data_IF_551579557261
#
_entry.id   IF_551579557261
#
_cell.length_a   1.000
_cell.length_b   1.000
_cell.length_c   1.000
_cell.angle_alpha   90.00
_cell.angle_beta   90.00
_cell.angle_gamma   90.00
#
_symmetry.space_group_name_H-M   'P 1'
#
loop_
_entity.id
_entity.type
_entity.pdbx_description
1 polymer ?
#
# COMPACT_ATOMS: atom_id res chain seq x y z
N UNK A 1 -4.38 2.87 3.88
CA UNK A 1 -5.95 2.93 4.48
C UNK A 1 -6.30 3.60 5.56
N UNK A 2 -5.78 4.36 6.55
CA UNK A 2 -5.49 5.12 7.56
C UNK A 2 -5.98 6.59 7.39
N UNK A 3 -4.77 7.34 6.59
CA UNK A 3 -4.91 8.93 6.59
C UNK A 3 -6.00 9.39 4.85
N UNK A 4 -6.03 8.43 4.36
CA UNK A 4 -6.54 8.57 2.68
C UNK A 4 -5.28 8.58 1.90
N UNK A 5 -5.41 8.38 0.30
CA UNK A 5 -4.75 8.27 -0.59
C UNK A 5 -3.45 9.19 -0.68
N UNK A 6 -4.32 10.58 -0.68
CA UNK A 6 -3.58 12.18 -1.03
C UNK A 6 -2.38 12.08 -0.41
N UNK A 7 -2.29 12.18 1.45
CA UNK A 7 -1.70 12.11 2.17
C UNK A 7 -1.05 11.39 2.63
N UNK A 8 -1.35 9.98 2.89
CA UNK A 8 -0.43 8.87 2.13
C UNK A 8 0.70 9.26 1.16
N UNK A 9 0.58 9.43 -0.67
CA UNK A 9 1.17 9.75 -1.12
C UNK A 9 2.23 11.00 -0.95
N UNK A 10 1.73 11.63 -0.01
CA UNK A 10 2.82 12.90 0.26
C UNK A 10 3.51 12.69 1.10
N UNK A 11 3.13 12.14 2.39
CA UNK A 11 4.29 11.36 3.58
C UNK A 11 4.92 10.22 2.61
N UNK A 12 4.41 9.07 1.84
CA UNK A 12 5.46 8.08 1.33
C UNK A 12 6.40 8.73 0.49
N UNK A 13 5.87 9.51 -0.44
CA UNK A 13 6.93 10.77 -0.78
C UNK A 13 8.29 11.74 -0.18
N UNK A 14 7.65 11.82 1.14
CA UNK A 14 9.07 12.50 2.05
C UNK A 14 9.62 11.41 2.61
N UNK A 15 9.01 10.41 3.28
CA UNK A 15 9.69 8.75 3.60
C UNK A 15 10.73 8.27 2.44
N UNK A 16 10.48 8.57 1.37
CA UNK A 16 11.33 7.62 0.49
C UNK A 16 12.66 8.87 -0.08
N UNK A 17 12.28 9.84 0.13
CA UNK A 17 13.21 10.77 -0.21
C UNK A 17 14.55 11.08 1.43
N UNK A 18 13.85 10.99 2.53
CA UNK A 18 14.82 10.48 3.72
C UNK A 18 15.73 9.59 3.54
N UNK A 19 14.79 8.65 2.91
CA UNK A 19 15.84 7.31 2.57
C UNK A 19 16.63 7.12 1.57
N UNK A 20 16.41 7.99 0.47
CA UNK A 20 17.46 7.94 -1.01
C UNK A 20 18.86 9.22 -0.32
N UNK A 21 17.94 10.42 0.70
CA UNK A 21 19.39 11.39 0.92
C UNK A 21 20.40 10.33 2.54
N UNK A 22 19.37 10.24 3.42
CA UNK A 22 20.02 9.89 4.68
C UNK A 22 20.43 8.11 4.70
N UNK A 23 19.45 7.63 4.40
CA UNK A 23 20.11 6.20 4.28
C UNK A 23 20.70 5.40 3.38
N UNK A 24 20.98 6.33 1.98
CA UNK A 24 21.21 5.82 0.75
C UNK A 24 20.83 4.33 0.59
N UNK A 25 19.42 4.47 0.63
CA UNK A 25 18.44 2.93 0.23
C UNK A 25 17.32 3.78 -0.99
N UNK A 26 17.45 2.99 -2.01
CA UNK A 26 17.05 3.06 -3.35
C UNK A 26 17.55 4.20 -4.27
N UNK A 27 18.72 4.93 -3.86
CA UNK A 27 19.57 5.83 -4.82
C UNK A 27 18.56 7.21 -5.26
N UNK A 28 19.03 8.14 -5.09
CA UNK A 28 18.55 9.33 -5.96
C UNK A 28 18.17 9.44 -7.06
N UNK A 29 19.09 8.58 -8.03
CA UNK A 29 18.53 8.30 -9.78
C UNK A 29 17.36 7.37 -9.50
N UNK A 30 17.24 7.01 -8.85
CA UNK A 30 15.75 5.94 -8.94
C UNK A 30 14.89 6.30 -7.88
N UNK A 31 14.49 7.48 -7.54
CA UNK A 31 13.77 8.13 -6.25
C UNK A 31 12.60 8.17 -6.75
N UNK A 32 12.39 8.57 -8.55
CA UNK A 32 11.29 8.59 -8.98
C UNK A 32 10.38 7.76 -9.45
N UNK A 33 10.99 6.29 -9.72
CA UNK A 33 10.23 5.02 -9.65
C UNK A 33 10.44 4.69 -8.18
N UNK A 34 11.00 4.61 -7.23
CA UNK A 34 10.57 4.68 -5.89
C UNK A 34 9.09 5.08 -5.14
N UNK A 35 9.03 6.16 -5.54
CA UNK A 35 7.79 7.36 -5.17
C UNK A 35 6.95 6.54 -6.18
N UNK A 36 7.16 6.40 -7.33
CA UNK A 36 6.10 6.21 -8.51
C UNK A 36 5.52 4.84 -7.93
N UNK A 37 6.19 3.36 -7.59
CA UNK A 37 5.64 2.53 -7.49
C UNK A 37 4.84 2.49 -5.72
N UNK A 38 6.01 2.76 -5.04
CA UNK A 38 5.81 2.87 -3.45
C UNK A 38 4.24 3.64 -3.18
N UNK A 39 4.40 5.53 -3.60
CA UNK A 39 3.53 6.46 -3.14
C UNK A 39 2.30 6.55 -4.08
N UNK A 40 2.50 6.21 -5.29
CA UNK A 40 1.06 6.01 -6.43
C UNK A 40 0.87 4.35 -6.34
N UNK A 41 1.50 3.55 -6.97
CA UNK A 41 0.82 2.56 -6.99
C UNK A 41 0.21 1.59 -5.81
N UNK A 42 0.79 1.31 -4.59
CA UNK A 42 0.42 0.45 -3.90
C UNK A 42 -0.40 1.13 -3.07
N UNK A 43 -0.39 2.88 -2.75
CA UNK A 43 -1.06 3.30 -2.25
C UNK A 43 -2.87 3.55 -2.73
N UNK A 44 -2.76 3.48 -4.36
CA UNK A 44 -3.92 3.78 -4.67
C UNK A 44 -4.67 2.72 -5.04
N UNK A 45 -3.92 1.74 -5.43
CA UNK A 45 -4.15 0.50 -5.43
C UNK A 45 -4.64 -0.56 -4.02
N UNK A 46 -4.34 0.32 -2.92
CA UNK A 46 -4.69 -0.06 -2.15
C UNK A 46 -6.07 0.63 -1.19
N UNK A 47 -6.21 1.79 -1.72
CA UNK A 47 -7.31 2.59 -1.74
C UNK A 47 -8.75 1.95 -2.30
N UNK A 48 -8.26 1.50 -3.60
CA UNK A 48 -9.60 1.35 -5.02
C UNK A 48 -9.80 0.09 -3.97
N UNK A 49 -9.05 -0.65 -3.82
CA UNK A 49 -9.72 -2.34 -2.91
C UNK A 49 -10.34 -2.26 -1.69
N UNK A 50 -9.53 -1.37 -1.01
CA UNK A 50 -10.42 -0.77 0.66
C UNK A 50 -11.81 -0.45 0.19
N UNK A 51 -12.05 0.70 -0.92
CA UNK A 51 -13.54 0.90 -1.43
C UNK A 51 -14.41 -0.52 -1.80
N UNK A 52 -13.97 -1.12 -2.74
CA UNK A 52 -14.54 -2.27 -3.65
C UNK A 52 -14.65 -3.13 -2.32
N UNK A 53 -14.05 -3.60 -1.74
CA UNK A 53 -14.31 -4.20 -0.47
C UNK A 53 -15.14 -4.20 0.87
N UNK A 54 -15.18 -3.03 1.05
CA UNK A 54 -16.37 -1.84 1.64
C UNK A 54 -17.53 -2.49 0.98
N UNK A 55 -17.58 -2.42 -0.07
CA UNK A 55 -19.11 -2.41 -0.90
C UNK A 55 -19.84 -4.03 -0.82
N UNK A 56 -18.80 -5.18 -0.34
CA UNK A 56 -18.77 -6.71 -0.08
C UNK A 56 -19.05 -7.30 1.28
N UNK A 57 -18.40 -6.53 1.80
CA UNK A 57 -17.70 -6.95 3.66
C UNK A 57 -18.66 -6.26 4.84
N UNK A 58 -19.12 -7.01 5.36
CA UNK A 58 -20.15 -6.37 6.76
C UNK A 58 -19.59 -4.84 7.32
N UNK A 59 -20.23 -4.23 7.17
CA UNK A 59 -20.21 -2.37 7.60
C UNK A 59 -19.67 -2.70 9.77
N UNK A 60 -19.14 -3.82 9.93
CA UNK A 60 -18.10 -3.76 11.13
C UNK A 60 -17.02 -2.87 11.21
N UNK A 61 -16.04 -2.99 12.14
CA UNK A 61 -14.87 -2.76 12.43
C UNK A 61 -13.81 -4.11 12.30
N UNK A 62 -14.28 -5.28 12.11
CA UNK A 62 -13.30 -6.32 11.90
C UNK A 62 -13.78 -6.14 9.92
N UNK A 63 -14.81 -6.05 9.98
CA UNK A 63 -14.73 -5.92 8.38
C UNK A 63 -13.79 -4.97 7.55
N UNK A 64 -13.72 -3.67 8.58
CA UNK A 64 -13.07 -2.72 8.22
C UNK A 64 -11.50 -2.86 7.90
N UNK A 65 -10.71 -3.63 9.33
CA UNK A 65 -9.80 -4.32 9.48
C UNK A 65 -8.99 -5.26 8.32
N UNK A 66 -10.30 -6.10 8.24
CA UNK A 66 -9.98 -7.43 7.36
C UNK A 66 -9.62 -6.93 5.87
N UNK A 67 -10.70 -5.69 5.27
CA UNK A 67 -10.91 -5.05 4.00
C UNK A 67 -9.47 -4.46 3.77
N UNK A 68 -8.88 -3.80 5.04
CA UNK A 68 -7.50 -3.18 4.91
C UNK A 68 -5.71 -3.98 4.81
N UNK A 69 -6.42 -5.42 5.33
CA UNK A 69 -5.07 -6.01 5.21
C UNK A 69 -5.56 -7.01 3.92
N UNK A 70 -6.34 -7.17 3.41
CA UNK A 70 -6.27 -7.21 2.07
C UNK A 70 -5.82 -6.74 0.97
N UNK A 71 -6.57 -5.41 1.10
CA UNK A 71 -5.90 -4.34 0.46
C UNK A 71 -4.25 -3.79 0.59
N UNK A 72 -3.86 -4.14 1.91
CA UNK A 72 -2.10 -4.60 1.68
C UNK A 72 -2.08 -5.09 0.83
N UNK A 73 -1.98 -6.30 1.49
CA UNK A 73 -1.68 -7.60 0.61
C UNK A 73 -1.51 -7.42 -0.30
N UNK A 74 -2.73 -7.17 -1.26
CA UNK A 74 -2.41 -7.00 -3.35
C UNK A 74 -1.63 -5.56 -3.25
N UNK A 75 -1.70 -5.09 -2.52
CA UNK A 75 -1.16 -3.72 -3.15
C UNK A 75 0.28 -4.02 -3.46
N UNK A 76 1.23 -4.55 -2.18
CA UNK A 76 2.86 -5.39 -2.59
C UNK A 76 3.14 -5.84 -3.78
N UNK A 77 2.43 -6.61 -3.89
CA UNK A 77 2.78 -7.40 -5.75
C UNK A 77 2.55 -6.68 -6.72
N UNK A 78 1.25 -5.84 -7.01
CA UNK A 78 0.84 -4.73 -8.37
C UNK A 78 2.20 -3.76 -7.87
N UNK A 79 2.54 -3.21 -6.67
CA UNK A 79 3.70 -2.12 -7.04
C UNK A 79 4.99 -3.23 -7.56
N UNK A 80 5.21 -4.00 -7.01
CA UNK A 80 6.23 -5.05 -8.03
C UNK A 80 6.08 -5.13 -9.42
N UNK A 81 4.91 -5.56 -9.41
CA UNK A 81 5.25 -5.64 -11.53
C UNK A 81 5.25 -4.15 -12.18
N UNK A 82 4.35 -2.75 -11.30
CA UNK A 82 4.73 -1.85 -11.56
C UNK A 82 6.23 -1.70 -12.04
N UNK A 83 7.20 -1.92 -10.63
CA UNK A 83 8.23 -2.13 -11.06
C UNK A 83 9.15 -2.41 -12.31
N UNK A 84 8.64 -3.86 -12.20
CA UNK A 84 8.94 -4.74 -13.10
C UNK A 84 8.66 -4.23 -14.99
N UNK A 85 7.29 -3.20 -14.85
CA UNK A 85 7.33 -2.78 -15.94
C UNK A 85 7.95 -1.93 -16.37
N UNK A 86 8.66 -0.70 -15.67
CA UNK A 86 9.67 0.32 -15.70
C UNK A 86 10.74 -0.16 -16.10
N UNK A 87 11.33 -1.45 -15.46
CA UNK A 87 12.23 -2.18 -15.68
C UNK A 87 12.55 -2.97 -17.32
N UNK A 88 11.24 -3.14 -17.45
CA UNK A 88 11.05 -3.36 -18.92
C UNK A 88 10.74 -2.43 -20.28
N UNK A 89 10.42 -0.90 -19.79
CA UNK A 89 10.73 -0.03 -20.31
C UNK A 89 12.00 0.47 -20.66
N UNK A 90 13.11 0.29 -19.23
CA UNK A 90 13.98 1.17 -18.96
C UNK A 90 14.92 0.46 -20.43
N UNK A 91 14.54 -0.66 -20.77
CA UNK A 91 15.44 -1.66 -22.04
C UNK A 91 16.82 -2.06 -21.58
N UNK A 92 17.63 -1.07 -20.61
CA UNK A 92 19.19 -1.18 -20.43
C UNK A 92 19.45 -2.13 -19.68
N UNK A 93 18.25 -2.96 -19.17
CA UNK A 93 18.73 -4.12 -18.36
C UNK A 93 19.53 -5.41 -18.78
N UNK A 94 20.70 -6.14 -17.48
CA UNK A 94 21.36 -6.90 -18.51
C UNK A 94 20.79 -8.33 -17.68
N UNK A 95 19.60 -8.60 -17.17
CA UNK A 95 19.08 -10.06 -16.82
C UNK A 95 16.98 -9.82 -17.22
N UNK A 96 16.82 -10.93 -17.88
CA UNK A 96 16.06 -11.07 -18.37
C UNK A 96 14.09 -10.28 -17.65
N UNK A 97 13.50 -9.75 -18.46
CA UNK A 97 12.23 -9.17 -17.78
C UNK A 97 11.41 -10.11 -16.98
N UNK A 98 11.40 -11.84 -17.77
CA UNK A 98 10.79 -12.75 -16.80
C UNK A 98 11.10 -13.41 -16.03
N UNK A 99 12.78 -13.10 -15.34
CA UNK A 99 13.78 -13.55 -14.41
C UNK A 99 13.42 -12.85 -13.09
N UNK A 100 13.31 -11.30 -13.55
CA UNK A 100 12.83 -9.82 -12.86
C UNK A 100 11.51 -10.29 -12.10
N UNK A 101 10.49 -10.09 -13.27
CA UNK A 101 8.81 -10.63 -13.41
C UNK A 101 8.58 -11.72 -11.97
N UNK A 102 9.66 -12.94 -11.79
CA UNK A 102 9.36 -13.89 -11.41
C UNK A 102 9.96 -14.04 -10.03
N UNK A 103 11.17 -13.36 -9.98
CA UNK A 103 12.03 -13.03 -8.47
C UNK A 103 10.89 -11.73 -7.62
N UNK A 104 10.90 -10.99 -8.37
CA UNK A 104 9.61 -9.66 -7.85
C UNK A 104 8.46 -10.23 -7.11
N UNK A 105 8.00 -10.60 -7.97
CA UNK A 105 6.26 -11.22 -7.22
C UNK A 105 6.39 -12.31 -6.18
N UNK A 106 7.31 -13.46 -6.22
CA UNK A 106 7.74 -14.57 -5.98
C UNK A 106 7.89 -13.52 -4.11
N UNK A 107 8.78 -12.86 -4.06
CA UNK A 107 9.69 -12.63 -3.21
C UNK A 107 8.16 -11.01 -2.31
N UNK A 108 7.84 -10.38 -2.67
CA UNK A 108 6.65 -9.80 -2.78
C UNK A 108 5.37 -10.02 -2.34
N UNK A 109 5.27 -11.51 -2.86
CA UNK A 109 3.83 -12.18 -2.17
C UNK A 109 3.80 -12.33 -0.69
N UNK A 110 5.08 -13.00 -0.41
CA UNK A 110 5.88 -12.83 0.92
C UNK A 110 5.37 -12.11 2.03
N UNK A 111 6.60 -10.94 1.33
CA UNK A 111 6.45 -9.45 2.13
C UNK A 111 5.24 -9.10 2.33
N UNK A 112 4.28 -9.32 1.12
CA UNK A 112 2.38 -8.83 0.99
C UNK A 112 2.00 -9.72 1.94
N UNK A 113 2.13 -10.94 2.68
CA UNK A 113 1.53 -11.44 4.10
C UNK A 113 2.23 -10.49 4.89
N UNK A 114 3.21 -10.00 5.02
CA UNK A 114 3.67 -9.13 6.62
C UNK A 114 2.88 -8.07 6.50
N UNK A 115 2.96 -7.54 5.27
CA UNK A 115 2.76 -6.42 5.37
C UNK A 115 1.05 -6.23 5.53
N UNK A 116 -0.01 -7.80 5.39
CA UNK A 116 -1.54 -7.72 5.61
C UNK A 116 -1.55 -7.79 6.90
N UNK A 117 -0.53 -8.51 7.79
CA UNK A 117 -0.34 -8.89 9.72
C UNK A 117 -0.40 -7.28 10.17
N UNK A 118 0.63 -6.96 9.39
CA UNK A 118 1.03 -5.38 9.76
C UNK A 118 -0.10 -4.73 10.20
N UNK A 119 -0.47 -4.58 8.60
CA UNK A 119 -1.87 -4.08 8.49
C UNK A 119 -3.26 -3.63 9.39
N UNK A 120 -3.14 -5.27 9.29
CA UNK A 120 -4.40 -5.61 10.41
C UNK A 120 -3.83 -5.23 11.60
N UNK A 121 -2.91 -5.73 12.30
CA UNK A 121 -3.33 -5.16 14.17
C UNK A 121 -3.07 -4.09 13.93
N UNK A 122 -1.99 -3.30 13.11
CA UNK A 122 -2.38 -0.97 13.41
C UNK A 122 -3.75 -1.16 12.92
N UNK A 123 -4.53 -1.58 11.94
CA UNK A 123 -6.06 -0.82 11.86
C UNK A 123 -6.72 -1.24 12.91
N UNK A 124 -6.57 -2.34 13.38
CA UNK A 124 -7.20 -2.98 14.91
C UNK A 124 -6.92 -2.50 15.69
N UNK A 125 -5.74 -1.78 16.21
CA UNK A 125 -5.28 -0.98 17.58
C UNK A 125 -6.41 0.60 17.13
N UNK A 126 -5.61 0.88 15.95
CA UNK A 126 -6.43 2.68 15.79
C UNK A 126 -7.61 2.14 15.88
N UNK A 127 -8.85 1.86 15.26
CA UNK A 127 -9.85 1.10 15.36
C UNK A 127 -10.54 1.08 16.43
N UNK A 128 -9.96 0.34 17.72
CA UNK A 128 -10.11 0.25 18.76
C UNK A 128 -9.76 1.40 19.56
N UNK A 129 -9.16 1.91 19.94
CA UNK A 129 -8.97 3.61 20.33
C UNK A 129 -9.16 4.66 19.74
N UNK A 130 -9.50 5.18 18.77
CA UNK A 130 -9.11 6.02 17.66
C UNK A 130 -10.06 5.59 16.92
N UNK A 131 -11.84 5.22 16.21
CA UNK A 131 -11.56 4.77 15.04
C UNK A 131 -12.27 6.24 14.17
N UNK A 132 -11.98 7.36 15.05
CA UNK A 132 -12.22 8.38 13.65
C UNK A 132 -11.22 9.43 13.18
N UNK A 133 -10.26 8.13 13.41
CA UNK A 133 -8.49 8.35 12.75
C UNK A 133 -8.79 7.16 11.61
N UNK A 134 -9.26 6.46 11.18
CA UNK A 134 -9.45 5.01 10.37
C UNK A 134 -10.73 5.98 9.21
N UNK A 135 -10.05 6.51 8.03
CA UNK A 135 -10.41 7.42 6.93
C UNK A 135 -11.30 5.96 6.51
N UNK A 136 -11.29 4.88 6.45
CA UNK A 136 -12.60 3.75 5.92
C UNK A 136 -13.38 3.41 6.74
N UNK A 137 -13.58 4.22 8.28
CA UNK A 137 -14.73 3.88 8.95
C UNK A 137 -15.75 5.35 9.26
N UNK A 138 -16.88 4.79 8.81
CA UNK A 138 -17.56 6.34 9.44
C UNK A 138 -18.81 5.81 10.47
N UNK A 139 -19.02 6.20 11.67
CA UNK A 139 -20.10 5.31 12.51
C UNK A 139 -21.45 5.76 11.86
N UNK A 140 -22.15 5.67 11.76
CA UNK A 140 -23.75 5.83 12.00
C UNK A 140 -23.76 6.97 12.62
N UNK A 141 -24.42 8.33 12.36
CA UNK A 141 -24.93 9.26 13.04
C UNK A 141 -25.90 9.21 13.81
N UNK A 142 -26.04 8.24 14.56
CA UNK A 142 -27.33 8.47 15.65
C UNK A 142 -28.13 10.53 15.15
N UNK A 143 -28.68 10.39 14.54
CA UNK A 143 -30.02 11.20 14.79
C UNK A 143 -30.29 11.41 15.69
N UNK A 144 -30.41 12.12 16.67
CA UNK A 144 -31.05 12.00 17.80
C UNK A 144 -32.47 13.31 17.58
N UNK A 145 -33.33 12.40 17.01
CA UNK A 145 -34.85 13.16 17.12
C UNK A 145 -35.24 13.74 18.23
#
# INVERSE_FOLDING_TARGET
>A
VLVGPHSATLALTVVLGVQALLFADGGLTALGLNVFNLSVIAVWVSHFLLIALKRVLPKTKSGVTIAAAVAAYVSVPLAALGFTLQYALGGTGTISVGTVAGAMIGTHLLIGLGEALITFMTVSAVIATRSDLVYGWKPKLEIRS
#
